data_IF_037954479744
#
_entry.id   IF_037954479744
#
_cell.length_a   1.000
_cell.length_b   1.000
_cell.length_c   1.000
_cell.angle_alpha   90.00
_cell.angle_beta   90.00
_cell.angle_gamma   90.00
#
_symmetry.space_group_name_H-M   'P 1'
#
loop_
_entity.id
_entity.type
_entity.pdbx_description
1 polymer ?
#
# COMPACT_ATOMS: atom_id res chain seq x y z
N UNK A 1 -27.43 16.66 45.40
CA UNK A 1 -27.74 17.91 46.02
C UNK A 1 -27.01 19.02 45.06
N UNK A 2 -26.81 19.45 44.17
CA UNK A 2 -27.67 20.85 45.01
C UNK A 2 -26.33 21.92 45.09
N UNK A 3 -25.87 22.74 44.42
CA UNK A 3 -26.60 23.99 43.70
C UNK A 3 -25.26 24.94 43.07
N UNK A 4 -25.26 25.20 42.21
CA UNK A 4 -25.56 26.47 41.13
C UNK A 4 -25.71 27.94 42.12
N UNK A 5 -24.56 28.91 41.60
CA UNK A 5 -24.48 30.16 41.54
C UNK A 5 -24.26 30.75 39.99
N UNK A 6 -24.66 32.00 39.90
CA UNK A 6 -24.82 32.33 38.44
C UNK A 6 -24.87 34.12 38.97
N UNK A 7 -23.58 34.42 38.01
CA UNK A 7 -24.45 35.72 37.17
C UNK A 7 -23.01 36.46 36.94
N UNK A 8 -22.53 36.76 35.64
CA UNK A 8 -22.71 37.87 34.83
C UNK A 8 -22.28 39.13 34.88
N UNK A 9 -21.42 40.03 34.96
CA UNK A 9 -21.18 41.07 34.75
C UNK A 9 -20.66 41.79 33.02
N UNK A 10 -21.23 42.21 32.29
CA UNK A 10 -20.76 42.95 31.29
C UNK A 10 -20.81 44.36 31.09
N UNK A 11 -19.49 44.53 30.58
CA UNK A 11 -19.52 46.29 30.20
C UNK A 11 -18.42 46.17 28.62
N UNK A 12 -18.45 46.18 27.39
CA UNK A 12 -18.84 47.00 26.78
C UNK A 12 -17.21 48.29 26.28
N UNK A 13 -16.67 48.10 25.20
CA UNK A 13 -16.49 49.07 24.64
C UNK A 13 -15.47 49.92 24.96
N UNK A 14 -14.18 50.37 24.00
CA UNK A 14 -13.77 51.75 23.17
C UNK A 14 -12.26 51.19 22.04
N UNK A 15 -12.50 50.77 21.04
CA UNK A 15 -11.93 52.02 19.45
C UNK A 15 -9.83 52.70 20.20
N UNK A 16 -9.93 53.02 18.96
CA UNK A 16 -9.76 52.85 17.71
C UNK A 16 -8.16 53.64 17.24
N UNK A 17 -7.22 52.90 16.64
CA UNK A 17 -6.60 54.27 15.94
C UNK A 17 -5.30 53.92 15.53
N UNK A 18 -5.05 54.21 14.19
CA UNK A 18 -4.29 54.69 12.90
C UNK A 18 -2.53 54.72 13.13
N UNK A 19 -1.81 54.56 12.09
CA UNK A 19 -1.43 54.12 10.52
C UNK A 19 -0.21 54.69 10.31
N UNK A 20 0.55 53.92 9.35
CA UNK A 20 1.54 54.36 8.59
C UNK A 20 1.62 53.61 7.19
N UNK A 21 1.63 54.58 6.09
CA UNK A 21 1.97 54.38 4.81
C UNK A 21 3.19 54.98 4.32
N UNK A 22 3.70 54.25 3.16
CA UNK A 22 4.84 54.67 2.17
C UNK A 22 4.54 54.17 1.28
N UNK A 23 4.77 54.59 -0.17
CA UNK A 23 4.73 54.48 -1.34
C UNK A 23 5.68 53.95 -2.01
N UNK A 24 4.91 53.67 -3.60
CA UNK A 24 6.04 53.58 -4.88
C UNK A 24 6.11 52.25 -5.27
N UNK A 25 5.61 52.21 -6.69
CA UNK A 25 5.90 51.36 -7.83
C UNK A 25 6.86 52.03 -9.19
N UNK A 26 7.24 51.15 -10.09
CA UNK A 26 7.28 51.38 -11.06
C UNK A 26 7.80 49.87 -11.89
N UNK A 27 7.62 49.21 -13.00
CA UNK A 27 8.13 47.82 -13.84
C UNK A 27 9.60 48.25 -14.08
N UNK A 28 9.92 46.93 -13.95
CA UNK A 28 11.33 46.35 -14.79
C UNK A 28 11.67 45.30 -15.12
N UNK A 29 11.59 44.69 -16.33
CA UNK A 29 12.17 43.91 -17.11
C UNK A 29 13.52 43.86 -17.31
N UNK A 30 14.53 43.18 -17.06
CA UNK A 30 16.18 43.24 -17.38
C UNK A 30 16.56 42.17 -16.48
N UNK A 31 17.55 41.28 -17.80
CA UNK A 31 18.21 40.21 -17.16
C UNK A 31 19.46 40.22 -16.71
N UNK A 32 20.27 38.95 -16.23
CA UNK A 32 21.49 38.90 -16.15
C UNK A 32 22.73 39.06 -15.21
N UNK A 33 23.23 38.09 -14.73
CA UNK A 33 24.36 37.80 -14.19
C UNK A 33 24.35 37.60 -12.62
N UNK A 34 24.58 36.12 -12.33
CA UNK A 34 25.20 34.88 -11.62
C UNK A 34 26.36 35.96 -10.60
N UNK A 35 25.51 35.26 -9.20
CA UNK A 35 26.38 34.07 -8.63
C UNK A 35 26.15 34.09 -7.20
N UNK A 36 25.86 32.96 -6.64
CA UNK A 36 25.94 32.52 -5.22
C UNK A 36 24.91 32.83 -4.04
N UNK A 37 23.90 32.17 -4.26
CA UNK A 37 22.79 32.00 -3.08
C UNK A 37 21.93 30.88 -2.71
N UNK A 38 22.23 29.87 -2.37
CA UNK A 38 21.08 28.21 -2.10
C UNK A 38 20.22 28.62 -1.51
N UNK A 39 19.49 27.20 -2.12
CA UNK A 39 17.81 27.27 -2.01
C UNK A 39 16.84 27.64 -3.87
N UNK A 40 15.81 26.51 -4.01
CA UNK A 40 15.59 25.42 -3.65
C UNK A 40 15.85 24.70 -4.83
N UNK A 41 16.48 23.45 -4.65
CA UNK A 41 16.45 22.37 -5.60
C UNK A 41 15.25 21.62 -5.30
N UNK A 42 14.11 22.18 -6.05
CA UNK A 42 13.00 21.07 -6.06
C UNK A 42 13.24 19.73 -7.00
N UNK A 43 14.49 19.51 -6.83
CA UNK A 43 14.65 18.32 -6.85
C UNK A 43 13.99 16.76 -5.76
N UNK A 44 12.73 15.77 -6.57
CA UNK A 44 12.60 14.97 -5.48
C UNK A 44 10.82 15.02 -5.40
N UNK A 45 10.36 13.86 -6.27
CA UNK A 45 10.36 12.79 -6.92
C UNK A 45 9.19 12.17 -7.19
N UNK A 46 9.08 11.14 -8.02
CA UNK A 46 8.47 10.09 -8.62
C UNK A 46 7.13 10.24 -7.86
N UNK A 47 6.93 10.49 -6.64
CA UNK A 47 5.32 10.17 -5.75
C UNK A 47 3.78 10.52 -5.88
N UNK A 48 3.87 11.11 -7.41
CA UNK A 48 2.19 11.51 -7.81
C UNK A 48 1.86 10.55 -8.77
N UNK A 49 2.96 10.08 -9.72
CA UNK A 49 2.52 9.66 -11.29
C UNK A 49 2.43 8.31 -10.83
N UNK A 50 2.42 7.46 -9.86
CA UNK A 50 1.96 6.20 -9.26
C UNK A 50 0.54 5.89 -8.16
N UNK A 51 0.71 6.78 -7.31
CA UNK A 51 -0.48 6.40 -6.85
C UNK A 51 -1.62 7.50 -7.38
N UNK A 52 -2.07 8.31 -8.93
CA UNK A 52 -2.51 8.62 -9.48
C UNK A 52 -3.27 7.44 -10.41
N UNK A 53 -1.73 6.88 -10.68
CA UNK A 53 -2.07 5.80 -12.05
C UNK A 53 -2.95 4.69 -10.97
N UNK A 54 -2.28 4.29 -9.25
CA UNK A 54 -3.12 3.24 -8.99
C UNK A 54 -4.53 3.54 -8.69
N UNK A 55 -4.56 4.69 -8.24
CA UNK A 55 -6.33 5.40 -7.80
C UNK A 55 -7.08 4.80 -9.06
N UNK A 56 -6.77 4.98 -10.17
CA UNK A 56 -7.39 4.99 -11.65
C UNK A 56 -7.49 3.28 -12.00
N UNK A 57 -6.52 2.53 -11.81
CA UNK A 57 -6.49 0.71 -11.98
C UNK A 57 -7.64 0.61 -11.21
N UNK A 58 -7.61 1.38 -9.68
CA UNK A 58 -8.62 0.37 -8.64
C UNK A 58 -10.09 0.68 -8.91
N UNK A 59 -10.56 2.00 -9.91
CA UNK A 59 -11.42 2.28 -10.21
C UNK A 59 -12.24 1.38 -10.86
N UNK A 60 -10.65 1.22 -11.92
CA UNK A 60 -11.32 -0.04 -13.40
C UNK A 60 -11.70 -1.27 -12.75
N UNK A 61 -10.51 -1.52 -12.10
CA UNK A 61 -10.77 -3.16 -11.06
C UNK A 61 -11.77 -3.04 -10.50
N UNK A 62 -12.39 -2.42 -9.42
CA UNK A 62 -13.21 -2.43 -9.11
C UNK A 62 -14.34 -2.89 -9.79
N UNK A 63 -15.15 -1.50 -10.87
CA UNK A 63 -15.97 -1.85 -11.94
C UNK A 63 -16.10 -3.14 -12.68
N UNK A 64 -14.80 -3.76 -12.88
CA UNK A 64 -14.89 -5.12 -13.35
C UNK A 64 -15.18 -6.20 -12.27
N UNK A 65 -14.93 -5.99 -11.23
CA UNK A 65 -15.52 -6.69 -10.76
C UNK A 65 -16.71 -6.73 -9.96
N UNK A 66 -17.35 -5.65 -10.16
CA UNK A 66 -18.70 -5.37 -10.05
C UNK A 66 -19.36 -6.31 -11.00
N UNK A 67 -19.09 -6.18 -12.41
CA UNK A 67 -19.58 -6.77 -13.12
C UNK A 67 -19.35 -8.26 -12.64
N UNK A 68 -18.08 -8.91 -12.81
CA UNK A 68 -17.98 -10.46 -12.53
C UNK A 68 -19.24 -10.75 -11.43
N UNK A 69 -18.99 -10.22 -10.72
CA UNK A 69 -20.33 -10.35 -9.26
C UNK A 69 -21.36 -10.57 -9.67
N UNK A 70 -21.67 -9.59 -10.94
CA UNK A 70 -23.18 -9.80 -11.26
C UNK A 70 -23.59 -10.74 -12.00
N UNK A 71 -22.55 -11.11 -12.83
CA UNK A 71 -22.89 -12.48 -13.07
C UNK A 71 -22.72 -13.59 -12.71
N UNK A 72 -22.34 -13.68 -10.99
CA UNK A 72 -21.82 -14.73 -10.50
C UNK A 72 -23.84 -14.97 -9.78
N UNK A 73 -24.44 -13.71 -9.81
CA UNK A 73 -25.81 -13.85 -9.02
C UNK A 73 -26.64 -13.80 -9.96
N UNK A 74 -25.97 -13.81 -11.52
CA UNK A 74 -27.22 -14.18 -12.38
C UNK A 74 -27.21 -15.18 -12.83
N UNK A 75 -26.06 -15.93 -11.79
CA UNK A 75 -25.66 -17.81 -12.19
C UNK A 75 -26.10 -18.58 -11.28
N UNK A 76 -26.36 -17.55 -10.24
CA UNK A 76 -26.98 -18.42 -8.92
C UNK A 76 -25.81 -18.54 -7.93
N UNK A 77 -24.98 -17.95 -7.75
CA UNK A 77 -24.24 -17.95 -6.52
C UNK A 77 -24.62 -16.69 -5.66
N UNK A 78 -24.69 -16.55 -4.18
CA UNK A 78 -24.83 -15.56 -3.52
C UNK A 78 -23.58 -15.09 -3.16
N UNK A 79 -22.91 -13.38 -4.33
CA UNK A 79 -21.50 -13.06 -3.78
C UNK A 79 -22.23 -11.33 -3.97
N UNK A 80 -21.43 -10.98 -2.89
CA UNK A 80 -21.71 -9.74 -2.13
C UNK A 80 -20.71 -8.78 -3.25
N UNK A 81 -21.10 -7.11 -2.84
CA UNK A 81 -20.54 -6.47 -4.18
C UNK A 81 -19.30 -6.00 -3.36
N UNK A 82 -18.37 -6.35 -4.38
CA UNK A 82 -16.38 -5.84 -3.70
C UNK A 82 -16.46 -4.23 -2.78
N UNK A 83 -15.90 -4.62 -1.91
CA UNK A 83 -15.37 -3.31 -1.50
C UNK A 83 -14.24 -2.44 -1.86
N UNK A 84 -14.50 -0.89 -1.70
CA UNK A 84 -13.62 -0.24 -1.88
C UNK A 84 -12.15 -0.35 -2.66
N UNK A 85 -11.37 -1.48 -2.08
CA UNK A 85 -10.46 -2.00 -2.81
C UNK A 85 -10.56 -3.22 -3.47
N UNK A 86 -11.62 -3.04 -4.15
CA UNK A 86 -12.17 -4.85 -5.58
C UNK A 86 -12.07 -6.20 -4.72
N UNK A 87 -11.93 -6.35 -3.31
CA UNK A 87 -12.17 -7.20 -2.99
C UNK A 87 -13.55 -7.76 -2.69
N UNK A 88 -13.57 -9.30 -3.07
CA UNK A 88 -14.95 -9.69 -3.10
C UNK A 88 -14.89 -11.00 -2.14
N UNK A 89 -15.73 -11.05 -1.10
CA UNK A 89 -16.34 -12.31 0.30
C UNK A 89 -16.97 -13.10 -0.42
N UNK A 90 -16.62 -13.99 -1.02
CA UNK A 90 -17.21 -15.41 -0.96
C UNK A 90 -17.79 -16.26 -0.39
N UNK A 91 -17.15 -15.68 1.14
CA UNK A 91 -17.19 -16.54 2.21
C UNK A 91 -16.05 -18.12 2.39
N UNK A 92 -16.98 -19.13 3.24
CA UNK A 92 -16.30 -20.42 3.08
C UNK A 92 -15.56 -20.93 1.45
N UNK A 93 -13.98 -20.91 1.65
CA UNK A 93 -13.84 -21.57 0.30
C UNK A 93 -14.31 -23.44 -0.19
N UNK A 94 -14.28 -23.79 1.40
CA UNK A 94 -14.83 -25.16 1.26
C UNK A 94 -15.65 -25.41 0.88
N UNK A 95 -16.71 -24.20 1.22
CA UNK A 95 -18.37 -24.82 0.67
C UNK A 95 -18.25 -24.49 -0.75
N UNK A 96 -18.20 -23.45 -1.45
CA UNK A 96 -18.21 -23.19 -2.55
C UNK A 96 -17.94 -24.14 -3.32
N UNK A 97 -15.99 -24.35 -3.39
CA UNK A 97 -15.70 -25.21 -4.34
C UNK A 97 -16.33 -26.68 -4.03
N UNK A 98 -17.37 -27.06 -3.38
CA UNK A 98 -17.88 -27.96 -3.72
C UNK A 98 -19.46 -28.08 -3.62
N UNK A 99 -20.02 -27.02 -3.99
CA UNK A 99 -21.07 -26.94 -5.04
C UNK A 99 -21.16 -26.73 -6.40
N UNK A 100 -21.92 -27.44 -7.10
CA UNK A 100 -21.81 -27.65 -8.15
C UNK A 100 -22.29 -26.09 -9.12
N UNK A 101 -23.32 -25.24 -8.09
CA UNK A 101 -23.65 -24.37 -8.49
C UNK A 101 -22.63 -23.55 -8.42
N UNK A 102 -22.02 -23.13 -7.46
CA UNK A 102 -20.82 -22.60 -7.57
C UNK A 102 -19.41 -22.34 -8.26
N UNK A 103 -19.30 -23.85 -8.39
CA UNK A 103 -18.27 -24.36 -9.62
C UNK A 103 -18.91 -23.65 -11.19
N UNK A 104 -20.00 -23.81 -12.26
CA UNK A 104 -20.25 -23.47 -12.99
C UNK A 104 -20.92 -22.68 -12.75
N UNK A 105 -20.83 -21.33 -12.06
CA UNK A 105 -21.03 -20.02 -11.99
C UNK A 105 -19.70 -19.19 -12.13
N UNK A 106 -18.80 -19.94 -11.54
CA UNK A 106 -17.26 -19.73 -12.00
C UNK A 106 -16.81 -19.80 -13.46
N UNK A 107 -17.15 -20.83 -13.81
CA UNK A 107 -16.84 -21.76 -15.22
C UNK A 107 -17.98 -20.12 -16.33
N UNK A 108 -18.86 -20.56 -16.01
CA UNK A 108 -19.74 -19.47 -17.00
C UNK A 108 -19.15 -17.92 -16.73
N UNK A 109 -18.70 -17.15 -15.84
CA UNK A 109 -18.20 -15.82 -15.13
C UNK A 109 -16.63 -15.76 -15.56
N UNK A 110 -15.80 -16.78 -15.89
CA UNK A 110 -14.66 -17.02 -16.31
C UNK A 110 -14.01 -15.45 -16.54
N UNK A 111 -14.93 -15.31 -17.55
CA UNK A 111 -14.25 -13.96 -18.59
C UNK A 111 -14.15 -13.01 -18.09
N UNK A 112 -15.10 -12.38 -16.81
CA UNK A 112 -15.12 -11.08 -16.20
C UNK A 112 -14.33 -11.07 -15.29
N UNK A 113 -14.09 -12.64 -14.72
CA UNK A 113 -12.81 -12.66 -13.48
C UNK A 113 -11.01 -11.64 -14.28
N UNK A 114 -11.02 -10.59 -14.10
CA UNK A 114 -10.22 -9.96 -14.15
C UNK A 114 -9.11 -10.02 -13.11
N UNK A 115 -8.08 -10.32 -13.31
CA UNK A 115 -6.33 -10.32 -12.51
C UNK A 115 -6.21 -8.59 -11.88
N UNK A 116 -5.90 -8.61 -10.46
CA UNK A 116 -5.64 -7.45 -10.15
C UNK A 116 -4.04 -7.02 -10.93
N UNK A 117 -4.33 -5.67 -10.93
CA UNK A 117 -3.19 -4.75 -11.25
C UNK A 117 -2.42 -4.49 -10.68
N UNK A 118 -1.07 -4.97 -10.99
CA UNK A 118 0.47 -4.77 -9.57
C UNK A 118 0.29 -3.26 -9.20
N UNK A 119 -0.59 -2.46 -9.61
CA UNK A 119 -0.37 -1.11 -8.99
C UNK A 119 -0.77 -1.34 -7.79
N UNK A 120 -2.10 -1.68 -7.89
CA UNK A 120 -3.47 -2.43 -7.30
C UNK A 120 -2.63 -3.09 -6.01
N UNK A 121 -2.22 -4.25 -6.55
CA UNK A 121 -1.33 -5.00 -5.37
C UNK A 121 -0.72 -4.41 -4.27
N UNK A 122 0.38 -3.62 -5.28
CA UNK A 122 1.28 -2.52 -4.53
C UNK A 122 0.81 -1.63 -3.70
N UNK A 123 -0.17 -1.42 -4.05
CA UNK A 123 -0.95 -0.17 -3.19
C UNK A 123 -1.73 -0.79 -1.64
N UNK A 124 -2.11 -1.93 -2.15
CA UNK A 124 -2.43 -2.66 -1.11
C UNK A 124 -1.84 -3.76 0.12
N UNK A 125 -0.55 -3.47 -0.09
CA UNK A 125 0.56 -3.91 0.51
C UNK A 125 0.62 -3.56 2.25
N UNK A 126 0.42 -4.59 3.16
CA UNK A 126 0.31 -3.61 4.05
C UNK A 126 1.95 -3.34 4.88
N UNK A 127 1.60 -1.91 4.91
CA UNK A 127 2.58 -1.18 5.43
C UNK A 127 3.42 -1.13 6.83
N UNK A 128 4.91 -1.84 6.26
CA UNK A 128 5.72 -2.56 7.27
C UNK A 128 6.15 -1.54 8.37
N UNK A 129 6.21 -1.92 9.86
CA UNK A 129 6.80 -1.04 10.59
C UNK A 129 8.30 -0.67 10.51
N UNK A 130 9.17 0.03 10.87
CA UNK A 130 10.63 0.04 10.55
C UNK A 130 11.73 -1.34 11.21
N UNK A 131 10.99 -1.77 11.89
CA UNK A 131 11.53 -3.17 12.76
C UNK A 131 11.23 -4.04 11.68
N UNK A 132 10.24 -4.44 10.76
CA UNK A 132 9.84 -5.44 10.14
C UNK A 132 10.64 -4.98 8.79
N UNK A 133 10.84 -3.86 8.09
CA UNK A 133 11.34 -3.44 7.12
C UNK A 133 13.37 -4.11 7.52
N UNK A 134 13.74 -3.66 8.51
CA UNK A 134 15.13 -3.66 8.93
C UNK A 134 15.22 -5.41 8.67
N UNK A 135 14.50 -5.78 9.71
CA UNK A 135 14.41 -7.65 9.70
C UNK A 135 14.47 -7.89 8.09
N UNK A 136 13.41 -7.71 7.16
CA UNK A 136 13.26 -8.60 6.25
C UNK A 136 14.46 -8.58 5.41
N UNK A 137 15.08 -6.55 5.44
CA UNK A 137 16.87 -6.62 5.01
C UNK A 137 17.80 -7.23 5.40
N UNK A 138 17.65 -7.35 6.45
CA UNK A 138 19.22 -8.04 7.20
C UNK A 138 18.54 -10.04 6.90
N UNK A 139 17.22 -10.54 6.66
CA UNK A 139 17.28 -11.57 6.26
C UNK A 139 17.64 -11.60 5.03
N UNK A 140 17.30 -10.98 4.03
CA UNK A 140 17.61 -10.88 2.18
C UNK A 140 19.17 -11.16 2.28
N UNK A 141 19.83 -10.07 3.04
CA UNK A 141 21.11 -10.24 3.18
C UNK A 141 21.89 -11.31 3.51
N UNK A 142 21.45 -12.24 4.58
CA UNK A 142 21.60 -13.61 5.44
C UNK A 142 21.62 -14.58 4.17
N UNK A 143 20.64 -14.56 3.16
CA UNK A 143 20.18 -15.75 2.33
C UNK A 143 21.11 -15.39 1.68
N UNK A 144 21.51 -14.18 0.78
CA UNK A 144 22.55 -13.99 -0.07
C UNK A 144 23.98 -14.33 0.03
N UNK A 145 24.13 -14.03 1.38
CA UNK A 145 25.49 -14.34 2.16
C UNK A 145 25.94 -16.39 2.24
N UNK A 146 24.66 -16.52 2.62
CA UNK A 146 24.66 -17.86 3.27
C UNK A 146 24.34 -19.08 2.16
N UNK A 147 24.18 -18.45 1.22
CA UNK A 147 23.90 -19.87 0.28
C UNK A 147 22.38 -19.25 -0.96
N UNK A 148 22.27 -18.69 -0.99
CA UNK A 148 20.92 -17.85 -1.72
C UNK A 148 21.43 -16.47 -2.76
N UNK A 149 22.35 -16.09 -3.10
CA UNK A 149 22.96 -15.31 -4.11
C UNK A 149 22.00 -14.27 -4.99
N UNK A 150 21.14 -15.26 -5.32
CA UNK A 150 20.17 -14.45 -6.11
C UNK A 150 18.09 -14.25 -5.07
N UNK A 151 18.74 -14.84 -4.09
CA UNK A 151 17.61 -14.21 -3.12
C UNK A 151 17.16 -12.73 -3.48
N UNK A 152 15.76 -12.25 -3.35
CA UNK A 152 15.69 -11.01 -3.85
C UNK A 152 15.84 -9.91 -2.11
N UNK A 153 16.06 -8.96 -3.11
CA UNK A 153 16.02 -7.89 -1.74
C UNK A 153 14.72 -7.40 -1.76
N UNK A 154 14.35 -6.62 -0.60
CA UNK A 154 13.14 -5.98 -0.03
C UNK A 154 13.40 -4.36 -1.12
N UNK A 155 11.59 -3.61 -1.48
CA UNK A 155 11.89 -2.48 -1.96
C UNK A 155 11.96 -1.54 -0.82
N UNK A 156 11.58 -0.16 -1.17
CA UNK A 156 11.45 1.14 -0.09
C UNK A 156 10.25 0.42 1.39
N UNK A 157 9.77 -0.18 0.83
CA UNK A 157 8.39 -0.75 1.76
C UNK A 157 8.90 -1.53 2.81
N UNK A 158 9.93 -2.31 2.26
CA UNK A 158 10.72 -3.43 3.31
C UNK A 158 10.15 -4.69 2.46
N UNK A 159 9.20 -5.03 1.52
CA UNK A 159 8.56 -6.12 0.30
C UNK A 159 9.40 -6.44 -0.42
N UNK A 160 10.09 -7.93 0.00
CA UNK A 160 10.33 -8.64 -1.05
C UNK A 160 10.24 -8.31 -2.43
N UNK A 161 10.89 -8.07 -3.11
CA UNK A 161 10.86 -8.04 -4.61
C UNK A 161 10.17 -9.37 -5.35
N UNK A 162 8.92 -9.44 -6.10
CA UNK A 162 8.71 -10.31 -6.75
C UNK A 162 9.98 -10.40 -8.09
N UNK A 163 10.77 -11.61 -7.90
CA UNK A 163 11.88 -11.82 -8.82
C UNK A 163 11.77 -13.47 -8.95
N UNK A 164 12.01 -14.03 -9.92
CA UNK A 164 12.62 -15.74 -9.92
C UNK A 164 13.45 -15.50 -9.04
N UNK A 165 13.80 -16.60 -7.95
CA UNK A 165 15.06 -17.50 -7.34
C UNK A 165 14.89 -18.64 -6.91
N UNK A 166 16.22 -19.18 -6.93
CA UNK A 166 16.35 -20.50 -6.66
C UNK A 166 16.24 -21.44 -6.03
N UNK A 167 15.11 -20.98 -4.96
CA UNK A 167 14.93 -21.47 -3.84
C UNK A 167 15.11 -23.12 -3.58
N UNK A 168 15.17 -24.09 -4.93
CA UNK A 168 15.20 -25.85 -4.26
C UNK A 168 16.63 -25.75 -4.27
N UNK A 169 18.00 -24.59 -4.68
CA UNK A 169 18.86 -25.09 -4.29
C UNK A 169 19.59 -25.63 -3.29
N UNK A 170 20.70 -26.45 -3.31
CA UNK A 170 21.33 -26.70 -1.76
C UNK A 170 21.84 -25.52 -0.61
N UNK A 171 22.17 -24.53 -1.09
CA UNK A 171 22.58 -23.44 -1.11
C UNK A 171 21.48 -22.45 -0.37
N UNK A 172 20.47 -22.38 -0.87
CA UNK A 172 18.96 -21.98 -0.77
C UNK A 172 18.59 -22.51 0.49
N UNK A 173 18.16 -23.90 0.71
CA UNK A 173 18.10 -24.82 1.66
C UNK A 173 18.60 -24.63 2.79
N UNK A 174 19.83 -24.73 2.59
CA UNK A 174 21.26 -24.56 3.85
C UNK A 174 21.13 -23.05 4.36
N UNK A 175 21.05 -21.60 3.84
CA UNK A 175 20.50 -20.52 4.01
C UNK A 175 19.13 -20.21 4.72
N UNK A 176 18.28 -20.66 4.32
CA UNK A 176 16.81 -20.68 5.27
C UNK A 176 17.15 -21.15 6.27
N UNK A 177 17.77 -22.64 6.42
CA UNK A 177 17.93 -23.05 7.95
C UNK A 177 18.80 -22.03 8.97
N UNK A 178 20.16 -21.46 8.17
CA UNK A 178 20.56 -20.46 8.69
C UNK A 178 20.37 -18.91 9.25
N UNK A 179 19.35 -18.73 8.42
CA UNK A 179 18.58 -17.27 8.56
C UNK A 179 17.56 -17.30 9.26
N UNK A 180 16.91 -18.41 9.34
CA UNK A 180 15.29 -18.43 9.91
C UNK A 180 15.03 -17.76 11.27
N UNK A 181 16.09 -17.90 12.03
CA UNK A 181 15.93 -16.95 13.73
C UNK A 181 15.75 -15.27 13.02
N UNK A 182 15.94 -14.19 11.94
CA UNK A 182 16.05 -13.39 11.86
C UNK A 182 14.04 -13.35 11.94
N UNK A 183 13.68 -14.12 11.10
CA UNK A 183 12.24 -14.35 11.29
C UNK A 183 11.66 -14.90 11.95
N UNK A 184 12.09 -15.46 12.93
CA UNK A 184 11.41 -15.37 13.95
C UNK A 184 10.84 -17.30 13.93
N UNK A 185 11.70 -17.78 12.60
CA UNK A 185 11.57 -19.44 12.85
C UNK A 185 12.15 -20.42 13.65
N UNK A 186 11.88 -21.11 14.45
CA UNK A 186 12.96 -21.40 15.49
C UNK A 186 13.46 -22.12 14.28
N UNK A 187 15.21 -22.50 14.57
CA UNK A 187 15.91 -23.46 13.41
C UNK A 187 15.66 -24.40 14.00
N UNK A 188 15.39 -25.13 14.84
CA UNK A 188 14.59 -26.63 15.25
C UNK A 188 13.44 -26.65 14.44
N UNK A 189 12.90 -26.28 14.01
CA UNK A 189 11.60 -26.85 13.32
C UNK A 189 11.54 -27.55 12.45
N UNK A 190 11.06 -28.94 12.43
CA UNK A 190 11.21 -30.16 11.52
C UNK A 190 10.71 -29.60 9.92
N UNK A 191 11.47 -29.98 9.31
CA UNK A 191 11.21 -29.11 7.43
C UNK A 191 9.76 -29.37 7.53
N UNK A 192 8.77 -29.15 6.56
CA UNK A 192 7.84 -29.45 6.56
C UNK A 192 7.97 -30.42 5.58
N UNK A 193 7.47 -31.47 5.85
CA UNK A 193 7.48 -32.61 4.73
C UNK A 193 6.35 -32.49 3.65
N UNK A 194 7.06 -32.15 2.44
CA UNK A 194 6.30 -31.84 1.29
C UNK A 194 6.31 -33.54 1.12
#
# INVERSE_FOLDING_TARGET
MGTNARRRFGARTWLAGVAAAALVGTAGCGGDGDDGGEVASAGGGKTGAGSEKASSELTEYVDAQRKWVKCLRDAGLDAPDPDAQGKVDLGDQSKWKRDSTALKAQEKCANLSVPVPDSVEKAQQPELSEAEIRKNQKYAKCMQEHGAPDFPDTDSGGHFRDVTWDSTSTGAKRATRTCASIIGVPTDAPSAQG
#
